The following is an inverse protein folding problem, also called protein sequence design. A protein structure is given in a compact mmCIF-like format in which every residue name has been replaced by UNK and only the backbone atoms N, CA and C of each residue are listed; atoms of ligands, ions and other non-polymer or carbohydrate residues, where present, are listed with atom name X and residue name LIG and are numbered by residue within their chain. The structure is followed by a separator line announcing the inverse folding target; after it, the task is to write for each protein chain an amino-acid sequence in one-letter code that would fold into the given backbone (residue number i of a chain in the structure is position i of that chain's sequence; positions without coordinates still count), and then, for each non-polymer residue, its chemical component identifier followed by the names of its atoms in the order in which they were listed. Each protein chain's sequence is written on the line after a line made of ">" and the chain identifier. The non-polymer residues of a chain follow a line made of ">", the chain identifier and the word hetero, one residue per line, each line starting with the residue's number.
data_IF_604659374012
#
_entry.id   IF_604659374012
#
_cell.length_a   1.000
_cell.length_b   1.000
_cell.length_c   1.000
_cell.angle_alpha   90.00
_cell.angle_beta   90.00
_cell.angle_gamma   90.00
#
_symmetry.space_group_name_H-M   'P 1'
#
loop_
_entity.id
_entity.type
_entity.pdbx_description
1 polymer ?
#
# COMPACT_ATOMS: atom_id res chain seq x y z
N UNK A 1 -17.62 -7.44 13.94
CA UNK A 1 -17.15 -6.96 12.29
C UNK A 1 -16.74 -5.64 12.40
N UNK A 2 -15.68 -5.36 11.74
CA UNK A 2 -14.86 -4.27 12.17
C UNK A 2 -15.28 -3.28 11.91
N UNK A 3 -15.39 -2.43 12.52
CA UNK A 3 -16.14 -1.03 12.62
C UNK A 3 -15.44 0.12 11.19
N UNK A 4 -14.77 -0.33 10.23
CA UNK A 4 -14.07 0.37 9.69
C UNK A 4 -14.32 -0.55 8.29
N UNK A 5 -15.19 -0.79 7.63
CA UNK A 5 -15.43 -1.40 6.58
C UNK A 5 -15.08 -1.03 5.46
N UNK A 6 -14.07 0.26 5.35
CA UNK A 6 -13.49 0.93 4.34
C UNK A 6 -12.18 0.64 4.18
N UNK A 7 -11.43 -0.52 4.60
CA UNK A 7 -10.07 -0.33 5.21
C UNK A 7 -10.03 -2.64 4.76
N UNK A 8 -10.67 -2.82 3.49
CA UNK A 8 -10.37 -3.99 3.30
C UNK A 8 -10.54 -4.99 2.33
N UNK A 9 -9.98 -5.56 1.58
CA UNK A 9 -9.89 -6.61 0.63
C UNK A 9 -8.62 -6.07 -0.21
N UNK A 10 -9.43 -5.69 -1.66
CA UNK A 10 -8.35 -5.22 -2.90
C UNK A 10 -7.95 -4.18 -2.76
N UNK A 11 -6.23 -3.17 -2.38
CA UNK A 11 -6.70 -2.03 -1.47
C UNK A 11 -5.25 -2.04 -2.48
N UNK A 12 -4.93 -0.80 -3.58
CA UNK A 12 -3.10 -0.77 -4.18
C UNK A 12 -2.68 0.30 -3.64
N UNK A 13 -1.68 -0.33 -3.79
CA UNK A 13 -0.23 0.83 -3.66
C UNK A 13 -0.05 1.49 -5.18
N UNK A 14 -0.88 2.29 -5.36
CA UNK A 14 -0.56 3.16 -6.25
C UNK A 14 0.65 3.96 -7.17
N UNK A 15 0.97 3.59 -8.20
CA UNK A 15 2.39 4.22 -8.84
C UNK A 15 1.94 5.64 -8.67
N UNK A 16 2.70 5.92 -8.99
CA UNK A 16 2.59 8.17 -9.53
C UNK A 16 3.55 8.34 -10.42
N UNK A 17 2.43 7.92 -11.49
CA UNK A 17 2.85 8.49 -13.04
C UNK A 17 3.61 9.68 -13.16
N UNK A 18 4.54 9.68 -14.08
CA UNK A 18 5.39 10.62 -14.36
C UNK A 18 5.36 11.35 -15.71
N UNK A 19 6.02 12.22 -16.19
CA UNK A 19 6.89 12.46 -17.44
C UNK A 19 8.09 12.32 -18.11
N UNK A 20 8.28 12.42 -19.09
CA UNK A 20 9.93 12.42 -19.10
C UNK A 20 10.65 13.28 -18.57
N UNK A 21 10.14 14.56 -17.85
CA UNK A 21 11.28 14.80 -17.21
C UNK A 21 11.13 14.80 -15.46
N UNK A 22 9.92 13.96 -15.48
CA UNK A 22 10.18 13.57 -13.78
C UNK A 22 8.70 14.21 -13.03
N UNK A 23 8.28 15.22 -13.49
CA UNK A 23 6.96 16.25 -13.11
C UNK A 23 6.19 14.52 -13.41
N UNK A 24 4.64 14.81 -12.45
CA UNK A 24 3.99 14.35 -11.76
C UNK A 24 2.50 14.03 -12.94
N UNK A 25 2.62 13.46 -13.61
CA UNK A 25 1.48 13.38 -14.97
C UNK A 25 0.00 13.41 -14.39
N UNK A 26 -0.70 14.17 -13.44
CA UNK A 26 -1.77 14.09 -12.78
C UNK A 26 -2.95 13.43 -14.39
N UNK A 27 -2.69 13.51 -15.68
CA UNK A 27 -3.49 13.14 -16.65
C UNK A 27 -3.44 11.40 -16.42
N UNK A 28 -2.42 10.89 -16.66
CA UNK A 28 -1.99 9.59 -16.24
C UNK A 28 -2.66 9.15 -14.90
N UNK A 29 -2.75 9.97 -14.04
CA UNK A 29 -3.25 9.88 -12.56
C UNK A 29 -4.64 9.04 -12.97
N UNK A 30 -5.15 10.15 -12.98
CA UNK A 30 -6.90 10.45 -13.31
C UNK A 30 -7.07 9.04 -13.99
N UNK A 31 -6.44 8.39 -15.40
CA UNK A 31 -6.64 7.03 -15.88
C UNK A 31 -6.63 6.27 -15.07
N UNK A 32 -5.35 6.19 -14.35
CA UNK A 32 -4.89 5.03 -13.11
C UNK A 32 -5.89 4.74 -12.52
N UNK A 33 -6.57 5.73 -11.69
CA UNK A 33 -7.43 5.86 -10.63
C UNK A 33 -9.22 5.48 -11.38
N UNK A 34 -9.89 5.67 -12.76
CA UNK A 34 -10.67 5.26 -12.95
C UNK A 34 -10.75 3.72 -13.54
N UNK A 35 -9.51 3.25 -13.88
CA UNK A 35 -9.41 2.10 -13.86
C UNK A 35 -9.35 1.17 -12.95
N UNK A 36 -8.68 2.05 -11.68
CA UNK A 36 -8.71 0.59 -10.17
C UNK A 36 -10.17 0.74 -9.94
N UNK A 37 -11.30 2.08 -10.44
CA UNK A 37 -12.71 2.03 -9.79
C UNK A 37 -13.62 1.22 -10.48
N UNK A 38 -13.08 0.75 -12.22
CA UNK A 38 -13.61 0.18 -13.23
C UNK A 38 -13.24 -1.59 -12.43
N UNK A 39 -12.50 -1.52 -12.70
CA UNK A 39 -11.68 -3.25 -11.58
C UNK A 39 -12.55 -3.64 -10.48
N UNK A 40 -12.90 -2.83 -9.64
CA UNK A 40 -13.53 -3.10 -8.47
C UNK A 40 -12.47 -3.41 -7.07
N UNK A 41 -11.19 -2.11 -7.49
CA UNK A 41 -10.55 -1.74 -6.49
C UNK A 41 -11.11 -1.52 -4.97
N UNK A 42 -10.65 -2.32 -3.96
CA UNK A 42 -11.63 -1.35 -2.62
C UNK A 42 -11.39 -0.14 -1.75
N UNK A 43 -9.81 -0.24 -2.52
CA UNK A 43 -9.00 1.49 -2.06
C UNK A 43 -7.81 1.60 -2.65
N UNK A 44 -7.80 2.93 -2.52
CA UNK A 44 -6.27 3.13 -2.90
C UNK A 44 -5.31 4.14 -2.24
N UNK A 45 -4.16 3.59 -2.14
CA UNK A 45 -3.26 4.15 -1.21
C UNK A 45 -2.26 5.04 -2.53
N UNK A 46 -2.55 6.40 -1.81
CA UNK A 46 -1.77 7.89 -3.00
C UNK A 46 -0.86 7.60 -2.18
N UNK A 47 0.91 7.76 -2.78
CA UNK A 47 1.66 8.66 -2.10
C UNK A 47 2.43 7.52 -1.28
N UNK A 48 2.18 5.87 -1.40
CA UNK A 48 2.96 5.21 -0.08
C UNK A 48 4.39 4.83 -0.80
N UNK A 49 4.93 4.00 -0.42
CA UNK A 49 6.55 3.49 -1.14
C UNK A 49 6.37 3.50 -2.91
N UNK A 50 5.26 2.49 -3.15
CA UNK A 50 5.11 2.48 -4.49
C UNK A 50 4.76 3.89 -5.45
N UNK A 51 4.25 4.79 -4.44
CA UNK A 51 3.76 6.06 -5.19
C UNK A 51 5.13 6.63 -4.97
N UNK A 52 6.15 6.25 -4.63
CA UNK A 52 7.65 7.18 -4.53
C UNK A 52 7.64 8.47 -3.88
N UNK A 53 6.57 7.97 -2.60
CA UNK A 53 6.83 9.44 -1.95
C UNK A 53 8.30 9.76 -1.24
N UNK A 54 8.83 9.21 -0.98
CA UNK A 54 10.91 9.38 -0.50
C UNK A 54 11.08 10.63 -1.64
N UNK A 55 10.87 10.59 -3.30
CA UNK A 55 11.39 11.47 -4.08
C UNK A 55 10.50 12.57 -4.25
N UNK A 56 9.25 12.86 -3.99
CA UNK A 56 8.55 13.88 -3.59
C UNK A 56 8.63 14.69 -2.96
N UNK A 57 8.35 16.25 -3.03
CA UNK A 57 8.62 16.80 -2.06
C UNK A 57 7.38 16.92 -1.14
N UNK A 58 6.99 17.54 -0.31
CA UNK A 58 5.88 17.77 0.52
C UNK A 58 4.40 18.33 0.09
N UNK A 59 4.90 19.37 -1.09
CA UNK A 59 4.01 19.56 -1.67
C UNK A 59 3.63 18.67 -2.95
N UNK A 60 4.37 18.54 -3.52
CA UNK A 60 3.57 17.53 -4.18
C UNK A 60 3.54 16.22 -3.96
N UNK A 61 3.80 15.61 -2.69
CA UNK A 61 2.77 14.83 -2.39
C UNK A 61 1.59 14.94 -1.87
N UNK A 62 1.55 16.48 -1.19
CA UNK A 62 0.13 16.68 -1.33
C UNK A 62 -0.54 16.82 -2.51
N UNK A 63 -0.40 17.52 -3.15
CA UNK A 63 -0.93 17.82 -4.27
C UNK A 63 -1.51 16.87 -5.22
N UNK A 64 -0.52 15.32 -5.36
CA UNK A 64 -0.68 13.86 -6.06
C UNK A 64 -2.07 13.49 -4.63
N UNK A 65 -1.88 13.59 -3.66
CA UNK A 65 -2.92 12.77 -2.56
C UNK A 65 -4.23 13.58 -3.23
N UNK A 66 -4.64 14.95 -2.96
CA UNK A 66 -5.47 15.99 -2.89
C UNK A 66 -5.97 15.30 -4.55
N UNK A 67 -4.83 14.84 -5.49
CA UNK A 67 -6.21 14.85 -7.17
C UNK A 67 -6.52 13.72 -7.06
N UNK A 68 -5.92 12.64 -6.37
CA UNK A 68 -6.31 11.03 -6.36
C UNK A 68 -7.86 11.58 -5.62
N UNK A 69 -7.90 12.16 -4.64
CA UNK A 69 -9.27 12.66 -4.15
C UNK A 69 -10.42 13.21 -4.84
N UNK A 70 -9.81 14.12 -5.66
CA UNK A 70 -10.71 14.42 -6.91
C UNK A 70 -10.80 13.50 -8.04
N UNK A 71 -10.37 13.17 -8.19
CA UNK A 71 -11.10 11.88 -9.18
C UNK A 71 -11.63 10.77 -8.84
N UNK A 72 -11.05 10.69 -7.75
CA UNK A 72 -11.62 8.99 -6.59
C UNK A 72 -13.07 9.63 -6.95
N UNK A 73 -13.65 10.99 -6.15
CA UNK A 73 -14.67 12.12 -6.14
C UNK A 73 -15.82 11.07 -5.71
N UNK A 74 -15.48 10.31 -4.72
CA UNK A 74 -15.95 9.56 -3.11
C UNK A 74 -16.37 8.37 -3.62
N UNK A 75 -16.08 7.91 -5.08
CA UNK A 75 -16.34 6.51 -5.70
C UNK A 75 -15.57 5.47 -5.05
N UNK A 76 -14.40 5.54 -4.68
CA UNK A 76 -13.65 4.65 -3.97
C UNK A 76 -12.77 5.53 -2.72
N UNK A 77 -12.32 4.58 -1.53
CA UNK A 77 -11.82 5.25 -0.15
C UNK A 77 -10.11 5.13 -0.93
N UNK A 78 -9.76 6.50 -0.42
CA UNK A 78 -8.45 7.10 -0.96
C UNK A 78 -7.91 7.17 0.62
N UNK A 79 -6.57 6.17 0.68
CA UNK A 79 -5.40 6.27 2.16
C UNK A 79 -3.89 6.98 1.78
N UNK A 80 -3.77 8.12 2.36
CA UNK A 80 -2.72 8.97 1.87
C UNK A 80 -1.66 8.31 2.72
N UNK A 81 -0.51 8.32 1.87
CA UNK A 81 0.67 7.75 2.53
C UNK A 81 1.18 9.20 3.35
N UNK A 82 1.86 8.94 4.69
CA UNK A 82 2.17 10.48 5.31
C UNK A 82 3.17 9.93 6.23
N UNK A 83 3.56 8.99 6.76
CA UNK A 83 5.00 8.02 7.22
C UNK A 83 6.04 8.84 6.87
N UNK A 84 6.86 9.75 8.16
CA UNK A 84 8.04 9.77 7.74
C UNK A 84 9.23 9.52 9.22
N UNK A 85 10.41 9.43 9.05
CA UNK A 85 11.07 9.17 9.76
C UNK A 85 11.47 9.81 11.07
N UNK A 86 10.78 11.47 10.94
CA UNK A 86 10.72 12.10 12.05
C UNK A 86 9.55 12.61 12.37
N UNK A 87 9.07 12.87 13.72
CA UNK A 87 7.76 12.90 13.91
C UNK A 87 7.33 13.84 14.00
N UNK A 88 7.99 14.99 13.50
CA UNK A 88 7.46 16.62 13.18
C UNK A 88 7.00 16.42 11.52
N UNK A 89 7.81 16.14 11.02
CA UNK A 89 7.52 15.92 9.30
C UNK A 89 6.40 14.82 9.31
N UNK A 90 6.39 13.68 9.46
CA UNK A 90 4.79 12.86 9.87
C UNK A 90 3.49 13.76 10.35
N UNK A 91 3.77 14.51 11.44
CA UNK A 91 2.42 15.33 12.14
C UNK A 91 2.73 16.29 10.61
N UNK A 92 3.30 17.25 10.50
CA UNK A 92 3.51 18.09 9.36
C UNK A 92 2.05 17.76 8.46
N UNK A 93 2.45 16.07 7.45
CA UNK A 93 2.36 15.80 6.31
C UNK A 93 1.03 15.17 6.88
N UNK A 94 0.51 14.81 7.90
CA UNK A 94 -0.89 14.47 8.83
C UNK A 94 -2.26 15.97 8.56
N UNK A 95 -1.36 17.07 9.22
CA UNK A 95 -2.24 18.00 9.30
C UNK A 95 -2.35 18.80 8.26
N UNK A 96 -1.64 18.73 7.23
CA UNK A 96 -2.00 19.44 5.49
C UNK A 96 -3.15 18.75 5.36
N UNK A 97 -2.93 17.83 5.50
CA UNK A 97 -4.39 16.57 4.64
C UNK A 97 -5.86 16.75 5.11
N UNK A 98 -5.71 17.20 6.86
CA UNK A 98 -6.94 17.50 7.12
C UNK A 98 -8.05 18.22 6.46
N UNK A 99 -9.25 17.37 6.60
CA UNK A 99 -10.56 17.81 5.74
C UNK A 99 -9.99 18.14 4.12
N UNK A 100 -9.54 17.09 3.76
CA UNK A 100 -9.28 17.05 2.50
C UNK A 100 -9.79 15.60 1.74
N UNK A 101 -10.82 15.11 2.49
CA UNK A 101 -11.43 14.00 2.27
C UNK A 101 -10.64 12.74 1.78
N UNK A 102 -9.67 12.53 2.16
CA UNK A 102 -9.01 11.37 2.32
C UNK A 102 -9.56 10.36 3.44
N UNK A 103 -9.80 9.23 3.31
CA UNK A 103 -10.65 7.94 4.75
C UNK A 103 -10.01 7.54 5.40
N UNK A 104 -8.12 7.76 5.50
CA UNK A 104 -7.21 7.00 6.39
C UNK A 104 -5.78 7.43 5.44
N UNK A 105 -4.93 7.45 6.74
CA UNK A 105 -3.41 7.85 6.70
C UNK A 105 -2.87 6.20 6.80
N UNK A 106 -1.74 6.37 6.09
CA UNK A 106 -0.90 5.03 6.25
C UNK A 106 0.24 5.70 6.54
N UNK A 107 0.92 5.58 7.70
CA UNK A 107 2.22 5.66 8.07
C UNK A 107 3.27 4.65 8.29
N UNK A 108 4.31 4.73 7.57
CA UNK A 108 5.34 3.84 8.03
C UNK A 108 6.46 3.96 8.69
N UNK A 109 6.70 2.89 9.89
CA UNK A 109 7.49 2.85 11.00
C UNK A 109 8.69 3.61 10.84
N UNK A 110 9.28 4.52 11.59
CA UNK A 110 10.66 5.08 11.51
C UNK A 110 12.08 4.53 10.34
N UNK A 111 11.96 4.92 9.39
CA UNK A 111 13.34 4.07 8.85
C UNK A 111 14.73 4.60 9.10
N UNK A 112 16.06 4.09 9.06
CA UNK A 112 17.11 4.72 9.10
C UNK A 112 17.39 4.69 10.38
N UNK A 113 16.95 5.74 11.48
CA UNK A 113 17.31 6.05 12.46
C UNK A 113 16.76 5.09 13.34
N UNK A 114 16.06 3.70 13.39
CA UNK A 114 16.43 2.61 14.23
C UNK A 114 15.72 3.20 15.55
N UNK A 115 14.54 3.33 16.10
CA UNK A 115 13.78 3.77 16.95
C UNK A 115 13.82 2.70 18.34
N UNK A 116 13.64 3.00 19.02
CA UNK A 116 13.19 1.73 19.87
C UNK A 116 11.98 1.67 20.07
N UNK A 117 11.33 0.26 20.58
CA UNK A 117 9.96 -0.10 20.64
C UNK A 117 8.94 1.37 21.39
N UNK A 118 9.45 1.60 22.33
CA UNK A 118 8.96 3.04 23.51
C UNK A 118 9.07 4.22 22.11
N UNK A 119 10.12 4.08 21.46
CA UNK A 119 9.98 5.49 20.15
C UNK A 119 9.15 5.19 19.16
N UNK A 120 9.17 4.17 18.67
CA UNK A 120 7.89 3.97 17.83
C UNK A 120 6.40 4.08 18.24
N UNK A 121 6.32 3.91 19.34
CA UNK A 121 4.88 4.19 20.75
C UNK A 121 4.47 5.63 20.22
N UNK A 122 5.81 6.00 20.65
CA UNK A 122 5.49 7.53 20.99
C UNK A 122 5.09 8.20 19.66
N UNK A 123 6.09 7.75 18.45
CA UNK A 123 6.01 8.54 16.86
C UNK A 123 4.71 8.27 17.01
N UNK A 124 3.79 6.97 16.90
CA UNK A 124 2.37 6.77 16.53
C UNK A 124 1.08 7.61 17.55
N UNK A 125 1.85 7.69 18.60
CA UNK A 125 0.60 8.16 19.26
C UNK A 125 1.04 9.71 18.99
N UNK A 126 1.85 10.57 18.94
CA UNK A 126 1.91 11.75 18.46
C UNK A 126 1.20 12.02 16.95
N UNK A 127 1.36 11.44 16.06
CA UNK A 127 0.54 11.46 14.91
C UNK A 127 -0.65 11.23 15.35
N UNK A 128 -1.08 10.54 15.90
CA UNK A 128 -2.94 10.08 16.08
C UNK A 128 -3.35 11.01 16.52
N UNK A 129 -2.77 11.63 17.75
CA UNK A 129 -2.94 12.63 18.91
C UNK A 129 -3.20 13.87 18.02
N UNK A 130 -2.81 14.15 16.77
CA UNK A 130 -2.67 15.04 15.94
C UNK A 130 -3.90 15.64 14.92
N UNK A 131 -4.51 14.73 14.85
CA UNK A 131 -6.14 14.15 13.93
C UNK A 131 -6.80 13.42 14.38
N UNK A 132 -8.05 13.55 13.52
CA UNK A 132 -9.09 12.54 13.66
C UNK A 132 -9.07 11.63 12.58
N UNK A 133 -7.90 11.89 11.85
CA UNK A 133 -8.20 10.62 10.15
C UNK A 133 -7.60 9.78 10.81
N UNK A 134 -8.51 8.21 10.40
CA UNK A 134 -8.03 7.13 10.74
C UNK A 134 -6.51 7.22 10.49
N UNK A 135 -5.86 6.14 11.21
CA UNK A 135 -4.03 5.80 10.79
C UNK A 135 -3.63 4.76 11.34
N UNK A 136 -3.57 3.92 10.19
CA UNK A 136 -3.10 2.62 9.87
C UNK A 136 -1.48 2.10 10.12
N UNK A 137 -1.05 2.03 10.47
CA UNK A 137 0.37 1.86 10.49
C UNK A 137 0.70 0.87 10.05
N UNK A 138 2.27 1.67 9.44
CA UNK A 138 2.69 0.11 8.32
C UNK A 138 4.64 0.05 8.95
N UNK A 139 4.19 -1.77 8.90
CA UNK A 139 5.83 -2.01 9.13
C UNK A 139 6.06 -3.23 7.82
N UNK A 140 7.62 -2.63 7.78
CA UNK A 140 8.29 -3.29 6.80
C UNK A 140 9.63 -3.15 6.79
N UNK A 141 10.11 -4.22 7.82
CA UNK A 141 11.51 -3.85 8.13
C UNK A 141 12.65 -3.86 7.23
N UNK A 142 12.09 -4.74 6.35
CA UNK A 142 13.37 -5.40 5.17
C UNK A 142 13.47 -3.45 4.54
N UNK A 143 12.43 -2.49 5.01
CA UNK A 143 13.27 -1.55 3.93
C UNK A 143 13.45 -0.19 4.78
N UNK A 144 12.74 -0.68 6.44
CA UNK A 144 12.86 0.53 7.22
C UNK A 144 14.16 0.19 8.41
N UNK A 145 14.83 -0.77 8.14
CA UNK A 145 15.42 -1.52 9.89
C UNK A 145 15.15 -1.36 10.80
N UNK A 146 13.83 -1.22 11.24
CA UNK A 146 13.10 -1.09 12.29
C UNK A 146 11.95 -2.38 12.03
N UNK A 147 11.27 -3.08 12.98
CA UNK A 147 10.49 -3.54 13.02
C UNK A 147 9.32 -3.62 14.63
N UNK A 148 8.57 -3.31 13.96
CA UNK A 148 7.17 -2.86 15.08
C UNK A 148 6.69 -4.14 15.55
N UNK A 149 6.93 -4.48 17.27
CA UNK A 149 6.70 -5.89 17.18
C UNK A 149 4.37 -5.77 17.74
N UNK A 150 4.19 -7.07 17.27
CA UNK A 150 3.03 -7.27 17.60
C UNK A 150 2.58 -6.46 19.26
N UNK A 151 3.72 -7.09 20.21
CA UNK A 151 2.99 -6.02 21.72
C UNK A 151 2.98 -4.44 21.70
N UNK A 152 3.67 -4.05 20.27
CA UNK A 152 3.63 -2.77 20.34
C UNK A 152 2.57 -1.90 20.04
N UNK A 153 2.28 -2.71 18.72
CA UNK A 153 0.92 -2.79 18.42
C UNK A 153 -0.22 -2.77 18.74
N UNK A 154 -0.35 -3.63 19.68
CA UNK A 154 -1.60 -3.86 20.37
C UNK A 154 -1.29 -2.67 21.60
N UNK A 155 -0.57 -2.26 22.42
CA UNK A 155 -0.47 -1.02 22.98
C UNK A 155 -1.18 0.38 21.89
N UNK A 156 -0.40 0.26 20.88
CA UNK A 156 -1.29 1.34 20.31
C UNK A 156 -2.50 1.39 19.62
N UNK A 157 -2.90 0.02 19.54
CA UNK A 157 -4.24 -0.05 19.07
C UNK A 157 -5.44 0.35 20.29
N UNK A 158 -4.81 0.53 21.64
CA UNK A 158 -5.97 1.14 22.29
C UNK A 158 -5.87 2.74 21.97
N UNK A 159 -5.45 3.27 21.00
CA UNK A 159 -5.76 5.20 20.70
C UNK A 159 -6.88 4.90 19.32
N UNK A 160 -7.76 5.98 19.86
CA UNK A 160 -9.33 5.33 18.68
C UNK A 160 -8.93 5.46 17.67
N UNK A 161 -7.66 6.26 17.01
CA UNK A 161 -7.86 6.51 15.87
C UNK A 161 -6.71 6.00 15.12
N UNK A 162 -5.92 4.74 15.77
CA UNK A 162 -5.12 4.18 15.05
C UNK A 162 -6.21 3.00 15.35
N UNK A 163 -6.54 2.36 13.68
CA UNK A 163 -7.60 1.55 13.54
C UNK A 163 -6.72 0.40 12.78
N UNK A 164 -5.74 0.16 12.41
CA UNK A 164 -5.16 -1.70 12.02
C UNK A 164 -3.54 -0.76 11.53
N UNK A 165 -3.05 -2.06 10.82
CA UNK A 165 -1.59 -2.31 10.34
C UNK A 165 -1.67 -2.60 9.13
N UNK A 166 -0.75 -2.26 8.07
CA UNK A 166 -0.26 -3.04 7.18
C UNK A 166 1.09 -3.77 7.63
N UNK A 167 0.88 -4.86 7.78
CA UNK A 167 2.16 -5.80 8.31
C UNK A 167 2.93 -6.36 7.10
N UNK A 168 4.15 -6.33 6.83
CA UNK A 168 5.04 -6.32 5.39
C UNK A 168 5.87 -7.15 5.56
N UNK A 169 6.26 -7.99 6.66
CA UNK A 169 7.42 -8.66 7.04
C UNK A 169 7.38 -10.37 6.72
N UNK A 170 6.06 -10.89 5.87
CA UNK A 170 6.14 -11.49 4.96
C UNK A 170 5.81 -13.17 6.05
N UNK A 171 6.07 -12.66 7.37
CA UNK A 171 5.67 -13.40 8.58
C UNK A 171 4.29 -13.76 8.81
N UNK A 172 3.59 -14.34 8.50
CA UNK A 172 2.07 -14.58 8.19
C UNK A 172 1.70 -14.68 9.69
N UNK A 173 2.29 -15.21 10.55
CA UNK A 173 2.22 -16.00 11.77
C UNK A 173 1.71 -14.67 12.87
N UNK A 174 2.21 -13.61 12.46
CA UNK A 174 1.62 -11.99 13.47
C UNK A 174 0.42 -11.38 13.13
N UNK A 175 0.00 -12.09 11.79
CA UNK A 175 -1.22 -11.78 12.03
C UNK A 175 -2.55 -11.90 13.18
N UNK A 176 -2.23 -13.51 13.28
CA UNK A 176 -3.03 -13.86 15.06
C UNK A 176 -2.66 -13.39 15.96
N UNK A 177 -1.49 -13.34 16.19
CA UNK A 177 -0.87 -12.99 17.21
C UNK A 177 -1.04 -10.87 17.40
N UNK A 178 -1.09 -10.43 16.37
CA UNK A 178 -1.70 -9.02 16.18
C UNK A 178 -3.10 -8.94 16.39
N UNK A 179 -4.11 -9.71 16.09
CA UNK A 179 -5.20 -9.99 16.83
C UNK A 179 -5.59 -10.18 17.80
N UNK A 180 -4.87 -10.98 18.62
CA UNK A 180 -4.97 -11.79 19.74
C UNK A 180 -4.30 -10.67 20.90
N UNK A 181 -3.84 -9.52 20.66
CA UNK A 181 -3.25 -8.27 21.39
C UNK A 181 -3.85 -7.26 20.67
N UNK A 182 -4.46 -6.42 19.88
CA UNK A 182 -4.65 -5.12 19.68
C UNK A 182 -6.50 -5.89 19.60
N UNK A 183 -7.25 -7.24 19.57
CA UNK A 183 -8.38 -7.35 19.62
C UNK A 183 -9.01 -7.36 17.96
N UNK A 184 -10.01 -7.63 17.95
CA UNK A 184 -10.60 -9.00 16.39
C UNK A 184 -11.07 -7.40 15.65
N UNK A 185 -11.68 -6.20 16.30
CA UNK A 185 -12.15 -5.08 15.19
C UNK A 185 -10.52 -4.10 14.73
N UNK A 186 -9.19 -4.29 14.90
CA UNK A 186 -8.15 -4.08 14.53
C UNK A 186 -7.91 -4.60 13.55
N UNK A 187 -7.32 -4.12 12.18
CA UNK A 187 -7.56 -4.18 10.92
C UNK A 187 -6.14 -4.83 10.67
N UNK A 188 -6.01 -6.05 10.02
CA UNK A 188 -4.44 -6.57 9.90
C UNK A 188 -4.77 -6.49 8.39
N UNK A 189 -3.97 -5.67 7.39
CA UNK A 189 -3.69 -5.57 6.03
C UNK A 189 -2.20 -6.57 5.90
N UNK A 190 -2.24 -7.61 4.58
CA UNK A 190 -0.62 -7.83 4.07
C UNK A 190 -0.34 -6.66 3.41
N UNK A 191 1.05 -6.41 3.50
CA UNK A 191 2.00 -5.97 2.60
C UNK A 191 2.54 -6.57 1.79
N UNK A 192 2.69 -7.55 1.70
CA UNK A 192 3.26 -8.74 1.22
C UNK A 192 2.77 -9.46 -0.25
N UNK A 193 2.58 -9.03 -1.37
CA UNK A 193 1.68 -9.46 -2.07
C UNK A 193 1.44 -11.34 -2.46
N UNK A 194 2.93 -11.91 -2.26
CA UNK A 194 3.13 -13.62 -2.41
C UNK A 194 2.79 -13.95 -1.17
N UNK A 195 2.25 -13.41 -0.33
CA UNK A 195 2.31 -14.21 1.24
C UNK A 195 0.36 -13.86 1.65
N UNK A 196 -0.05 -12.80 0.93
CA UNK A 196 -1.41 -11.92 0.96
C UNK A 196 -2.80 -13.30 1.52
N UNK A 197 -2.76 -13.94 0.78
CA UNK A 197 -3.92 -14.94 1.00
C UNK A 197 -3.84 -15.71 2.04
N UNK A 198 -2.73 -16.17 2.25
CA UNK A 198 -2.33 -16.81 3.53
C UNK A 198 -2.50 -16.14 4.44
N UNK A 199 -2.12 -14.55 4.63
CA UNK A 199 -2.52 -13.93 5.58
C UNK A 199 -3.86 -13.68 5.91
N UNK A 200 -4.51 -13.95 5.15
CA UNK A 200 -6.09 -13.73 4.81
C UNK A 200 -6.78 -15.09 5.70
N UNK A 201 -5.74 -16.08 5.11
CA UNK A 201 -6.77 -17.34 6.11
C UNK A 201 -6.52 -17.55 7.46
N UNK A 202 -5.72 -16.36 8.02
CA UNK A 202 -5.29 -16.16 9.36
C UNK A 202 -5.74 -15.40 9.80
N UNK A 203 -7.11 -14.59 8.80
CA UNK A 203 -7.84 -13.46 9.94
C UNK A 203 -6.90 -11.90 8.96
N UNK A 204 -6.62 -12.02 8.42
CA UNK A 204 -6.17 -10.58 7.95
C UNK A 204 -7.38 -10.55 6.56
N UNK A 205 -7.77 -8.90 6.81
CA UNK A 205 -8.84 -8.10 5.92
C UNK A 205 -8.56 -8.34 4.54
N UNK A 206 -7.47 -8.13 4.08
CA UNK A 206 -7.14 -8.09 2.99
C UNK A 206 -5.72 -7.38 2.61
N UNK A 207 -5.08 -7.10 1.64
CA UNK A 207 -3.85 -6.49 1.56
C UNK A 207 -3.63 -5.11 0.46
N UNK A 208 -2.61 -4.61 1.09
CA UNK A 208 -2.32 -3.44 0.38
C UNK A 208 -1.04 -3.69 -0.43
N UNK A 209 -1.63 -4.11 -1.76
CA UNK A 209 -0.90 -4.65 -3.16
C UNK A 209 -0.07 -3.91 -3.69
N UNK A 210 0.85 -4.35 -4.93
CA UNK A 210 2.17 -4.01 -5.54
C UNK A 210 0.98 -4.24 -7.11
N UNK A 211 1.31 -5.72 -6.68
CA UNK A 211 0.66 -6.59 -8.16
C UNK A 211 -1.02 -6.02 -9.05
N UNK A 212 -1.78 -5.80 -7.72
CA UNK A 212 -2.81 -4.40 -8.11
C UNK A 212 -2.79 -3.51 -9.18
N UNK A 213 -1.86 -2.88 -8.84
CA UNK A 213 -1.40 -2.06 -10.20
C UNK A 213 -1.64 -2.19 -11.42
N UNK A 214 -1.72 -3.60 -11.69
CA UNK A 214 -1.48 -4.05 -13.43
C UNK A 214 -2.43 -4.97 -13.42
N UNK A 215 -3.18 -6.04 -12.24
CA UNK A 215 -3.95 -6.78 -12.31
C UNK A 215 -5.15 -6.90 -11.39
N UNK A 216 -5.93 -5.54 -11.13
CA UNK A 216 -6.60 -4.78 -10.12
C UNK A 216 -7.85 -6.14 -10.23
N UNK A 217 -8.46 -6.59 -11.12
CA UNK A 217 -9.65 -7.54 -11.38
C UNK A 217 -9.70 -8.37 -10.73
N UNK A 218 -8.50 -9.08 -11.00
CA UNK A 218 -7.88 -10.15 -10.23
C UNK A 218 -7.62 -10.76 -8.90
N UNK A 219 -6.71 -9.26 -9.01
CA UNK A 219 -6.81 -9.48 -7.04
C UNK A 219 -8.19 -8.82 -6.46
N UNK A 220 -9.05 -8.21 -7.09
CA UNK A 220 -10.17 -7.78 -5.88
C UNK A 220 -11.05 -9.20 -6.28
N UNK A 221 -11.16 -10.14 -7.10
CA UNK A 221 -11.99 -11.42 -7.42
C UNK A 221 -11.04 -11.71 -5.98
N UNK A 222 -10.00 -12.32 -6.16
CA UNK A 222 -9.25 -13.21 -5.25
C UNK A 222 -9.43 -12.50 -3.78
N UNK A 223 -9.81 -11.23 -3.43
CA UNK A 223 -9.60 -11.00 -2.33
C UNK A 223 -11.02 -11.16 -1.94
N UNK A 224 -11.94 -10.64 -2.54
CA UNK A 224 -13.71 -10.72 -2.13
C UNK A 224 -13.86 -12.75 -2.10
N UNK A 225 -13.39 -13.46 -3.12
CA UNK A 225 -13.46 -15.24 -2.69
C UNK A 225 -12.86 -15.44 -1.16
N UNK A 226 -11.58 -14.65 -1.07
CA UNK A 226 -11.01 -15.08 0.26
C UNK A 226 -12.11 -14.64 1.21
N UNK A 227 -12.38 -13.64 1.51
CA UNK A 227 -12.98 -12.75 2.58
C UNK A 227 -14.81 -13.47 2.46
N UNK A 228 -15.06 -14.24 2.03
CA UNK A 228 -16.63 -15.42 1.52
C UNK A 228 -15.67 -16.70 1.58
N UNK A 229 -15.03 -17.13 2.39
CA UNK A 229 -14.44 -18.08 2.51
C UNK A 229 -14.20 -19.54 1.57
N UNK A 230 -14.35 -18.44 0.31
CA UNK A 230 -14.02 -19.78 -0.90
C UNK A 230 -12.29 -20.13 -0.83
N UNK A 231 -11.42 -20.17 -0.15
CA UNK A 231 -9.72 -20.33 -0.29
C UNK A 231 -10.00 -20.99 -1.89
N UNK A 232 -10.37 -22.00 -1.86
CA UNK A 232 -9.99 -23.17 -3.11
C UNK A 232 -9.75 -22.52 -4.38
N UNK A 233 -11.07 -21.61 -4.35
CA UNK A 233 -11.57 -20.52 -5.98
C UNK A 233 -10.15 -19.39 -5.59
N UNK A 234 -10.24 -18.69 -4.39
CA UNK A 234 -9.10 -17.50 -4.33
C UNK A 234 -7.64 -18.16 -4.64
N UNK A 235 -7.10 -19.30 -4.21
CA UNK A 235 -5.94 -20.05 -4.71
C UNK A 235 -5.26 -19.99 -6.20
N UNK A 236 -6.66 -20.64 -6.89
CA UNK A 236 -6.32 -20.60 -8.32
C UNK A 236 -6.16 -19.08 -8.98
N UNK A 237 -6.61 -18.29 -8.44
CA UNK A 237 -6.15 -17.10 -8.85
C UNK A 237 -4.95 -16.31 -8.54
N UNK A 238 -4.54 -16.35 -7.36
CA UNK A 238 -3.20 -16.33 -6.55
C UNK A 238 -1.99 -17.39 -7.19
N UNK A 239 -2.38 -18.20 -7.29
CA UNK A 239 -1.14 -19.51 -8.17
C UNK A 239 -1.11 -18.50 -9.73
N UNK A 240 -2.15 -18.47 -10.48
CA UNK A 240 -1.68 -17.51 -11.43
C UNK A 240 -1.17 -16.12 -11.45
N UNK A 241 -1.46 -15.66 -10.18
CA UNK A 241 -0.70 -14.30 -10.27
C UNK A 241 0.97 -14.58 -9.41
N UNK A 242 1.18 -15.34 -8.93
CA UNK A 242 2.16 -16.00 -8.11
C UNK A 242 2.99 -15.41 -9.28
N UNK A 243 3.79 -15.76 -10.00
CA UNK A 243 5.02 -15.05 -11.43
C UNK A 243 4.87 -13.55 -10.64
N UNK A 244 3.62 -12.92 -11.02
CA UNK A 244 3.74 -11.09 -10.61
C UNK A 244 4.41 -10.81 -9.37
N UNK A 245 3.60 -11.66 -8.28
CA UNK A 245 3.60 -11.05 -6.93
C UNK A 245 5.74 -11.59 -6.80
N UNK A 246 6.17 -12.69 -7.44
CA UNK A 246 7.59 -12.43 -7.21
C UNK A 246 8.28 -11.62 -8.46
N UNK A 247 7.91 -11.54 -9.62
CA UNK A 247 8.98 -10.37 -10.37
C UNK A 247 8.93 -9.07 -10.41
N UNK A 248 7.25 -8.13 -9.24
CA UNK A 248 7.57 -7.21 -9.45
C UNK A 248 8.52 -6.84 -8.00
N UNK A 249 8.94 -7.61 -7.59
CA UNK A 249 10.09 -7.67 -6.62
C UNK A 249 11.27 -7.92 -6.93
N UNK A 250 11.89 -8.17 -8.11
CA UNK A 250 13.04 -8.94 -8.87
C UNK A 250 14.43 -7.38 -8.78
N UNK A 251 14.01 -6.55 -8.70
CA UNK A 251 14.47 -5.07 -8.21
C UNK A 251 13.56 -4.31 -7.32
N UNK A 252 14.24 -3.37 -6.45
CA UNK A 252 13.09 -2.57 -5.72
C UNK A 252 12.19 -1.88 -6.24
N UNK A 253 10.79 -2.43 -5.29
CA UNK A 253 9.60 -1.93 -5.84
C UNK A 253 9.88 -0.16 -5.48
N UNK A 254 9.48 0.88 -6.69
CA UNK A 254 8.16 0.51 -7.46
C UNK A 254 8.69 0.29 -8.75
N UNK A 255 10.44 -0.04 -8.89
CA UNK A 255 11.08 -0.05 -10.20
C UNK A 255 10.21 -0.94 -11.09
N UNK A 256 10.32 -2.41 -11.04
CA UNK A 256 9.52 -3.46 -11.60
C UNK A 256 7.79 -3.09 -12.59
N UNK A 257 6.74 -2.74 -10.97
CA UNK A 257 5.27 -2.15 -11.29
C UNK A 257 5.58 -1.49 -12.22
N UNK A 258 6.21 -0.49 -12.24
CA UNK A 258 5.84 1.05 -13.14
C UNK A 258 6.39 0.89 -14.39
N UNK A 259 7.52 -0.08 -14.71
CA UNK A 259 7.71 -0.49 -15.73
C UNK A 259 6.53 -1.44 -16.74
N UNK A 260 5.70 -2.20 -15.51
CA UNK A 260 4.75 -3.13 -16.60
C UNK A 260 3.69 -2.17 -16.74
N UNK A 261 3.57 -1.47 -15.66
CA UNK A 261 2.61 -0.37 -16.00
C UNK A 261 2.82 0.59 -17.32
N UNK A 262 3.79 0.73 -17.59
CA UNK A 262 4.15 1.42 -19.23
C UNK A 262 4.33 0.41 -20.25
N UNK A 263 5.07 -0.93 -20.13
CA UNK A 263 4.51 -2.26 -20.86
C UNK A 263 2.81 -2.73 -21.14
N UNK A 264 1.96 -2.61 -20.52
CA UNK A 264 0.80 -2.50 -20.78
C UNK A 264 -0.12 -1.26 -21.19
N UNK A 265 0.62 0.00 -21.07
CA UNK A 265 -0.18 1.32 -22.06
C UNK A 265 -0.77 2.16 -21.16
N UNK A 266 -0.96 1.73 -19.38
CA UNK A 266 -1.41 1.85 -18.48
C UNK A 266 -0.90 3.55 -18.16
N UNK A 267 0.40 4.30 -18.20
CA UNK A 267 1.23 5.13 -18.36
C UNK A 267 2.02 5.44 -19.48
N UNK A 268 2.37 6.64 -19.76
CA UNK A 268 3.07 6.83 -21.11
C UNK A 268 4.47 6.94 -20.72
N UNK A 269 4.73 7.07 -19.83
CA UNK A 269 6.49 6.93 -19.59
C UNK A 269 6.70 6.28 -18.33
N UNK A 270 7.54 5.40 -18.78
CA UNK A 270 8.67 4.64 -17.54
C UNK A 270 9.35 5.34 -16.25
N UNK A 271 9.42 6.70 -16.54
CA UNK A 271 10.36 7.69 -15.50
C UNK A 271 10.48 7.11 -14.11
N UNK A 272 11.43 7.01 -13.78
CA UNK A 272 11.38 7.50 -11.85
C UNK A 272 12.07 8.70 -11.62
N UNK A 273 12.37 8.76 -10.41
CA UNK A 273 12.82 9.67 -9.99
C UNK A 273 13.93 9.55 -9.41
N UNK A 274 15.56 10.01 -9.06
CA UNK A 274 16.88 9.39 -8.64
C UNK A 274 16.30 9.21 -7.38
N UNK A 275 16.92 8.43 -6.86
CA UNK A 275 17.77 7.73 -7.17
C UNK A 275 17.12 5.97 -7.89
N UNK A 276 16.36 6.04 -8.12
CA UNK A 276 15.40 5.16 -8.67
C UNK A 276 15.38 5.09 -9.95
N UNK A 277 15.88 4.06 -10.63
CA UNK A 277 15.64 4.28 -12.29
C UNK A 277 14.48 2.92 -13.10
N UNK A 278 14.66 3.27 -14.32
CA UNK A 278 13.75 2.70 -15.27
C UNK A 278 14.29 0.95 -14.87
N UNK A 279 13.60 -0.20 -15.14
CA UNK A 279 13.67 -1.22 -14.79
C UNK A 279 14.76 -2.12 -15.75
N UNK A 280 16.13 -2.26 -15.32
CA UNK A 280 17.38 -2.91 -16.09
C UNK A 280 16.71 -3.68 -17.25
N UNK A 281 17.38 -3.55 -18.52
CA UNK A 281 17.38 -4.49 -19.44
C UNK A 281 17.45 -6.03 -18.67
N UNK A 282 18.56 -6.32 -18.24
CA UNK A 282 18.19 -7.80 -17.72
C UNK A 282 17.17 -8.03 -16.92
N UNK A 283 16.31 -7.78 -16.42
CA UNK A 283 15.40 -7.82 -15.80
C UNK A 283 13.93 -8.02 -16.41
N UNK A 284 13.67 -6.96 -17.27
CA UNK A 284 12.92 -7.23 -18.30
C UNK A 284 12.30 -8.09 -19.00
N UNK A 285 13.13 -9.35 -19.38
CA UNK A 285 12.18 -10.52 -19.55
C UNK A 285 11.58 -10.95 -18.80
N UNK A 286 12.52 -11.32 -17.10
CA UNK A 286 11.40 -12.13 -16.54
C UNK A 286 9.94 -11.08 -16.17
N UNK A 287 10.09 -9.66 -15.86
CA UNK A 287 9.09 -9.03 -15.88
C UNK A 287 7.48 -9.71 -17.19
N UNK A 288 8.40 -9.56 -18.28
CA UNK A 288 7.50 -9.81 -19.44
C UNK A 288 6.81 -10.87 -19.39
N UNK A 289 7.67 -12.14 -18.89
CA UNK A 289 7.27 -14.03 -18.81
C UNK A 289 6.07 -13.70 -17.53
N UNK A 290 6.41 -12.83 -16.94
CA UNK A 290 5.32 -12.78 -15.65
C UNK A 290 4.07 -12.31 -15.73
N UNK A 291 3.84 -11.44 -16.71
CA UNK A 291 2.80 -10.64 -17.48
C UNK A 291 1.77 -11.61 -18.42
N UNK A 292 2.66 -12.32 -19.08
CA UNK A 292 2.45 -13.61 -20.07
C UNK A 292 1.83 -14.63 -19.20
N UNK A 293 2.16 -15.09 -18.13
CA UNK A 293 1.77 -16.10 -17.38
C UNK A 293 0.49 -15.84 -16.63
N UNK A 294 0.52 -14.54 -16.50
CA UNK A 294 -1.29 -13.92 -15.41
C UNK A 294 -2.00 -13.67 -16.60
N UNK A 295 -1.23 -13.84 -18.05
CA UNK A 295 -2.57 -13.61 -18.81
C UNK A 295 -2.73 -11.93 -19.19
N UNK A 296 -2.28 -11.47 -18.88
CA UNK A 296 -2.24 -9.59 -19.23
C UNK A 296 -1.30 -9.29 -20.61
N UNK A 297 -0.50 -10.11 -21.44
CA UNK A 297 0.02 -9.93 -22.10
C UNK A 297 -0.60 -11.56 -23.52
#
# INVERSE_FOLDING_TARGET
>A
MSNHPLFQGSIVALVTPMDSHGEVDFENLKKLVEFHINAGTDAIVSVGTTGESATLSIDENVKAILKTVEFAAGRIPVIAGTGANATSEAITMTKLLNNSGISGCLSVVPYYNKPTQEGMYQHFKAIAECTDIPQILYNVPGRTGSDLQPETVGRLAKIKNIVGIKEATGDVSRVQKIKQLAGNDFIVLSGDDATSLEAMKLGAEGVISVTNNIAPAEMAKMCHLAREGKFEEAEKINQRLMPLHKNLFIESNPIPVKWACYKLGLIQEPTLRLPLTVLSEKAQPSVLEALKLAGLL
#
